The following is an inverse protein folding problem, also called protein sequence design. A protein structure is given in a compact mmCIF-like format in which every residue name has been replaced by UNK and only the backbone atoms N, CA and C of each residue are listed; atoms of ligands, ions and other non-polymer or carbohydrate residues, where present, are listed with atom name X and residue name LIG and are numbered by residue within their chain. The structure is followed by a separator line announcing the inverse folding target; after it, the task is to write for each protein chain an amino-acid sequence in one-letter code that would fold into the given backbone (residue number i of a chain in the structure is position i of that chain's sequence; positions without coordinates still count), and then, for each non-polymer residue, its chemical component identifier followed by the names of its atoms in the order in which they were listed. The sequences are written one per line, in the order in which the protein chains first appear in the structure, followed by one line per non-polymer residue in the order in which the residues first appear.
data_IF_175910557767
#
_entry.id   IF_175910557767
#
_cell.length_a   1.000
_cell.length_b   1.000
_cell.length_c   1.000
_cell.angle_alpha   90.00
_cell.angle_beta   90.00
_cell.angle_gamma   90.00
#
_symmetry.space_group_name_H-M   'P 1'
#
loop_
_entity.id
_entity.type
_entity.pdbx_description
1 polymer ?
#
# COMPACT_ATOMS: atom_id res chain seq x y z
N UNK A 1 -19.63 5.77 -5.88
CA UNK A 1 -20.83 5.14 -5.17
C UNK A 1 -20.20 5.58 -3.99
N UNK A 2 -21.16 6.58 -3.50
CA UNK A 2 -20.28 6.87 -1.71
C UNK A 2 -21.07 5.42 -0.82
N UNK A 3 -19.71 4.64 -0.72
CA UNK A 3 -19.55 3.41 0.27
C UNK A 3 -19.82 3.90 1.71
N UNK A 4 -20.88 3.04 2.67
CA UNK A 4 -20.63 3.61 3.59
C UNK A 4 -19.61 3.24 4.36
N UNK A 5 -18.70 4.58 5.16
CA UNK A 5 -17.68 4.42 5.69
C UNK A 5 -18.19 3.59 6.76
N UNK A 6 -18.66 3.55 7.79
CA UNK A 6 -18.82 2.72 8.43
C UNK A 6 -18.80 1.25 8.39
N UNK A 7 -19.43 1.10 7.08
CA UNK A 7 -19.60 -0.83 6.67
C UNK A 7 -17.84 -0.76 6.49
N UNK A 8 -17.54 -0.07 5.41
CA UNK A 8 -15.89 -0.14 5.47
C UNK A 8 -14.89 -0.59 6.39
N UNK A 9 -15.52 0.39 7.19
CA UNK A 9 -14.60 0.39 8.46
C UNK A 9 -14.72 -0.94 9.07
N UNK A 10 -16.01 -1.25 9.29
CA UNK A 10 -16.20 -2.32 9.85
C UNK A 10 -15.77 -3.84 9.16
N UNK A 11 -16.03 -3.79 8.39
CA UNK A 11 -15.17 -4.88 7.09
C UNK A 11 -13.74 -5.11 7.15
N UNK A 12 -13.07 -3.71 7.15
CA UNK A 12 -11.72 -3.52 7.89
C UNK A 12 -10.87 -4.33 9.01
N UNK A 13 -12.01 -3.89 9.80
CA UNK A 13 -11.74 -4.14 10.99
C UNK A 13 -11.76 -5.92 11.42
N UNK A 14 -12.88 -6.26 10.49
CA UNK A 14 -12.95 -7.75 11.06
C UNK A 14 -12.45 -8.95 9.84
N UNK A 15 -11.93 -7.79 8.82
CA UNK A 15 -10.77 -9.53 7.74
C UNK A 15 -9.38 -8.64 7.71
N UNK A 16 -9.06 -7.63 8.20
CA UNK A 16 -7.96 -6.73 7.71
C UNK A 16 -7.10 -6.31 6.48
N UNK A 17 -8.29 -6.02 5.51
CA UNK A 17 -8.07 -5.48 4.14
C UNK A 17 -9.66 -4.80 4.08
N UNK A 18 -9.19 -3.90 2.88
CA UNK A 18 -10.61 -3.74 1.77
C UNK A 18 -9.80 -3.82 0.52
N UNK A 19 -10.53 -4.04 -0.63
CA UNK A 19 -10.45 -4.26 -1.95
C UNK A 19 -11.50 -3.16 -2.23
N UNK A 20 -11.01 -1.54 -2.95
CA UNK A 20 -11.37 -0.64 -3.39
C UNK A 20 -11.35 -0.57 -4.84
N UNK A 21 -12.69 -1.67 -5.52
CA UNK A 21 -12.62 -1.72 -6.87
C UNK A 21 -13.18 -0.16 -7.77
N UNK A 22 -12.10 0.05 -8.85
CA UNK A 22 -12.04 0.75 -10.09
C UNK A 22 -11.84 2.24 -9.09
N UNK A 23 -10.68 2.09 -8.11
CA UNK A 23 -10.29 3.50 -7.62
C UNK A 23 -10.01 4.39 -8.20
N UNK A 24 -9.34 3.85 -9.70
CA UNK A 24 -8.68 4.64 -10.43
C UNK A 24 -9.41 4.07 -11.97
N UNK A 25 -9.45 5.27 -12.88
CA UNK A 25 -10.32 4.92 -14.13
C UNK A 25 -8.60 4.48 -14.86
N UNK A 26 -9.38 3.77 -15.90
CA UNK A 26 -8.40 3.25 -17.18
C UNK A 26 -7.51 4.30 -17.68
N UNK A 27 -7.68 5.43 -17.66
CA UNK A 27 -6.74 6.89 -18.30
C UNK A 27 -5.83 7.02 -16.88
N UNK A 28 -5.94 6.93 -15.93
CA UNK A 28 -5.22 7.31 -14.81
C UNK A 28 -4.24 6.18 -14.47
N UNK A 29 -4.67 4.39 -14.66
CA UNK A 29 -3.99 3.55 -15.09
C UNK A 29 -2.93 3.60 -16.09
N UNK A 30 -2.95 4.24 -17.33
CA UNK A 30 -2.71 4.20 -18.21
C UNK A 30 -1.30 4.90 -18.51
N UNK A 31 -1.70 6.44 -17.55
CA UNK A 31 -0.92 7.19 -17.53
C UNK A 31 0.09 7.13 -16.49
N UNK A 32 0.05 6.45 -15.12
CA UNK A 32 0.77 6.01 -14.53
C UNK A 32 1.89 4.83 -15.02
N UNK A 33 1.30 3.88 -15.28
CA UNK A 33 1.71 2.87 -16.27
C UNK A 33 3.16 3.78 -17.34
N UNK A 34 2.92 4.87 -18.36
CA UNK A 34 3.54 5.58 -18.84
C UNK A 34 4.95 5.45 -18.57
N UNK A 35 4.53 6.65 -17.39
CA UNK A 35 5.36 7.15 -16.03
C UNK A 35 6.51 6.23 -15.83
N UNK A 36 6.26 5.29 -15.15
CA UNK A 36 6.59 3.66 -15.06
C UNK A 36 7.73 3.74 -16.06
N UNK A 37 7.44 3.42 -17.32
CA UNK A 37 7.69 3.10 -18.84
C UNK A 37 9.20 3.71 -19.00
N UNK A 38 8.41 5.34 -18.17
CA UNK A 38 9.92 6.45 -18.76
C UNK A 38 10.76 6.24 -18.38
N UNK A 39 11.08 5.37 -16.76
CA UNK A 39 12.44 5.00 -15.54
C UNK A 39 13.21 3.90 -16.57
N UNK A 40 12.56 3.54 -17.39
CA UNK A 40 13.45 2.19 -18.33
C UNK A 40 14.12 1.35 -17.22
N UNK A 41 12.55 0.49 -16.07
CA UNK A 41 13.03 -0.24 -15.42
C UNK A 41 14.06 -1.80 -15.44
N UNK A 42 14.94 -2.34 -14.87
CA UNK A 42 15.01 -3.62 -15.43
C UNK A 42 14.01 -4.68 -15.77
N UNK A 43 13.90 -6.23 -15.99
CA UNK A 43 13.21 -6.69 -16.24
C UNK A 43 12.70 -7.43 -15.14
N UNK A 44 11.16 -7.66 -14.65
CA UNK A 44 11.01 -8.67 -13.16
C UNK A 44 11.86 -9.33 -13.04
N UNK A 45 12.34 -9.50 -11.20
CA UNK A 45 12.51 -10.50 -10.76
C UNK A 45 14.32 -9.96 -10.68
N UNK A 46 14.97 -8.92 -11.34
CA UNK A 46 16.02 -8.61 -11.11
C UNK A 46 16.66 -6.98 -10.17
N UNK A 47 15.27 -6.58 -9.92
CA UNK A 47 15.01 -5.57 -8.50
C UNK A 47 13.87 -6.39 -7.94
N UNK A 48 13.89 -6.08 -6.45
CA UNK A 48 12.61 -6.55 -5.87
C UNK A 48 11.94 -5.02 -5.30
N UNK A 49 11.94 -4.01 -5.78
CA UNK A 49 11.55 -2.66 -5.17
C UNK A 49 11.98 -1.60 -5.99
N UNK A 50 11.25 -0.61 -6.72
CA UNK A 50 11.54 0.31 -7.55
C UNK A 50 10.55 1.86 -6.60
N UNK A 51 11.02 2.82 -7.13
CA UNK A 51 10.43 3.86 -7.12
C UNK A 51 10.90 4.67 -5.67
N UNK A 52 11.09 3.96 -4.60
CA UNK A 52 11.36 4.00 -3.42
C UNK A 52 11.86 5.55 -3.28
N UNK A 53 11.01 5.40 -1.52
CA UNK A 53 11.32 7.01 -0.90
C UNK A 53 11.55 5.95 0.94
N UNK A 54 12.22 6.60 1.88
CA UNK A 54 13.10 7.84 1.88
C UNK A 54 14.75 7.72 1.36
N UNK A 55 15.16 6.67 0.99
CA UNK A 55 16.11 6.55 0.06
C UNK A 55 16.47 7.40 -0.96
N UNK A 56 15.38 7.61 -1.32
CA UNK A 56 15.41 9.47 -2.36
C UNK A 56 14.09 9.80 -2.65
N UNK A 57 13.45 10.62 -3.64
CA UNK A 57 12.65 10.94 -3.69
C UNK A 57 11.24 9.77 -4.29
N UNK A 58 12.13 8.60 -5.15
CA UNK A 58 11.17 7.70 -5.29
C UNK A 58 9.94 8.39 -6.26
N UNK A 59 8.77 7.66 -6.51
CA UNK A 59 7.63 8.51 -6.96
C UNK A 59 7.29 9.60 -6.97
N UNK A 60 7.75 10.41 -5.90
CA UNK A 60 7.14 11.71 -5.52
C UNK A 60 7.95 12.73 -6.30
N UNK A 61 9.09 12.18 -7.38
CA UNK A 61 9.54 13.00 -8.28
C UNK A 61 9.13 12.54 -10.21
N UNK A 62 8.33 11.21 -10.24
CA UNK A 62 7.78 10.72 -11.70
C UNK A 62 6.62 11.77 -12.08
N UNK A 63 6.12 12.37 -10.94
CA UNK A 63 4.65 13.19 -11.69
C UNK A 63 4.01 13.48 -11.14
N UNK A 64 2.68 14.49 -11.10
CA UNK A 64 1.95 14.61 -10.34
C UNK A 64 1.11 13.53 -10.22
N UNK A 65 0.97 12.38 -11.71
CA UNK A 65 -0.16 11.69 -11.30
C UNK A 65 0.31 10.95 -9.93
N UNK A 66 1.17 10.70 -9.40
CA UNK A 66 2.10 9.99 -8.56
C UNK A 66 1.81 10.46 -7.29
N UNK A 67 2.03 11.53 -7.10
CA UNK A 67 1.70 12.06 -5.90
C UNK A 67 0.14 12.58 -5.82
N UNK A 68 -0.64 12.57 -6.53
CA UNK A 68 -2.04 12.36 -6.53
C UNK A 68 -2.79 11.34 -5.80
N UNK A 69 -1.98 10.02 -5.56
CA UNK A 69 -2.65 9.02 -5.34
C UNK A 69 -2.42 9.46 -3.52
N UNK A 70 -1.53 10.44 -2.68
CA UNK A 70 -1.06 10.09 -1.49
C UNK A 70 -2.70 10.49 -0.50
N UNK A 71 -3.28 11.19 -1.76
CA UNK A 71 -4.59 12.30 -1.04
C UNK A 71 -5.44 11.95 -1.78
N UNK A 72 -5.43 11.07 -2.63
CA UNK A 72 -7.36 10.73 -3.23
C UNK A 72 -8.20 10.47 -2.64
N UNK A 73 -9.37 11.10 -3.62
CA UNK A 73 -11.06 11.59 -2.61
C UNK A 73 -11.35 10.46 -1.91
N UNK A 74 -11.14 9.40 -2.96
CA UNK A 74 -11.79 7.63 -2.70
C UNK A 74 -10.98 6.96 -1.27
N UNK A 75 -9.83 7.64 -0.74
CA UNK A 75 -8.91 6.40 0.33
C UNK A 75 -9.07 7.94 1.15
N UNK A 76 -9.15 8.92 1.05
CA UNK A 76 -8.54 9.74 2.54
C UNK A 76 -9.48 10.14 3.37
N UNK A 77 -11.32 9.72 3.28
CA UNK A 77 -12.18 9.27 4.23
C UNK A 77 -11.87 7.90 4.78
N UNK A 78 -11.32 6.69 4.28
CA UNK A 78 -11.42 5.23 4.66
C UNK A 78 -9.92 5.52 5.69
N UNK A 79 -8.71 6.80 5.07
CA UNK A 79 -7.95 6.76 6.19
C UNK A 79 -8.10 7.52 7.12
N UNK A 80 -8.68 8.78 6.88
CA UNK A 80 -9.01 9.69 8.04
C UNK A 80 -9.83 9.01 9.30
N UNK A 81 -10.59 8.10 8.54
CA UNK A 81 -11.47 7.32 10.36
C UNK A 81 -10.57 6.34 10.79
N UNK A 82 -9.99 5.70 10.12
CA UNK A 82 -8.69 4.79 11.08
C UNK A 82 -7.48 5.56 11.60
N UNK A 83 -6.89 6.44 10.87
CA UNK A 83 -5.55 6.96 11.13
C UNK A 83 -5.96 8.11 12.44
N UNK A 84 -7.09 8.70 12.19
CA UNK A 84 -7.44 10.27 12.75
C UNK A 84 -7.11 10.77 11.22
N UNK A 85 -6.92 12.50 11.84
CA UNK A 85 -7.02 13.54 11.07
C UNK A 85 -5.48 14.41 10.46
N UNK A 86 -4.80 13.30 11.65
CA UNK A 86 -3.55 13.69 11.10
C UNK A 86 -2.36 12.53 11.21
N UNK A 87 -1.96 12.09 9.76
CA UNK A 87 -1.07 10.70 9.61
C UNK A 87 0.05 11.38 8.26
N UNK A 88 1.07 10.52 8.06
CA UNK A 88 2.07 10.92 7.36
C UNK A 88 2.45 9.63 6.74
N UNK A 89 3.02 9.86 5.38
CA UNK A 89 3.81 8.97 4.29
C UNK A 89 4.99 8.16 5.37
N UNK A 90 4.31 6.70 5.82
CA UNK A 90 5.99 6.52 6.19
C UNK A 90 7.19 6.05 5.09
N UNK A 91 6.73 5.56 4.27
CA UNK A 91 7.39 4.93 3.05
C UNK A 91 6.67 4.64 1.61
N UNK A 92 7.00 4.60 0.67
CA UNK A 92 6.49 3.84 -0.50
C UNK A 92 7.83 3.41 -1.39
N UNK A 93 7.57 2.55 -2.22
CA UNK A 93 7.85 1.99 -3.20
C UNK A 93 6.77 0.83 -3.97
N UNK A 94 7.42 0.06 -5.48
CA UNK A 94 6.57 -0.08 -6.39
C UNK A 94 7.33 -1.84 -6.71
N UNK A 95 6.07 -2.41 -6.77
CA UNK A 95 6.90 -3.98 -7.46
C UNK A 95 6.21 -4.31 -8.55
N UNK A 96 6.95 -5.30 -9.18
CA UNK A 96 6.64 -5.46 -10.56
C UNK A 96 7.13 -6.64 -10.91
N UNK A 97 5.48 -7.72 -10.84
CA UNK A 97 6.11 -9.36 -11.09
C UNK A 97 5.95 -9.62 -12.65
N UNK A 98 6.48 -10.82 -12.88
CA UNK A 98 5.50 -12.06 -13.98
C UNK A 98 5.16 -13.04 -13.59
N UNK A 99 4.19 -13.26 -14.31
CA UNK A 99 4.08 -15.11 -13.93
C UNK A 99 4.44 -15.92 -14.33
N UNK A 100 4.67 -16.74 -13.26
CA UNK A 100 5.54 -17.80 -12.73
C UNK A 100 6.42 -17.35 -11.80
N UNK A 101 6.71 -15.96 -11.49
CA UNK A 101 7.73 -15.41 -9.81
C UNK A 101 7.18 -16.19 -9.13
N UNK A 102 8.33 -16.57 -7.63
CA UNK A 102 7.78 -16.86 -6.60
C UNK A 102 7.17 -15.76 -5.73
N UNK A 103 6.85 -16.74 -4.66
CA UNK A 103 5.68 -16.12 -3.82
C UNK A 103 7.00 -15.55 -2.35
N UNK A 104 6.22 -14.13 -2.52
CA UNK A 104 7.00 -13.72 -0.68
C UNK A 104 6.49 -14.68 0.25
N UNK A 105 7.60 -14.57 1.41
CA UNK A 105 6.91 -15.27 3.05
C UNK A 105 5.56 -14.35 3.21
N UNK A 106 5.01 -14.94 4.35
CA UNK A 106 4.14 -14.59 5.35
C UNK A 106 4.67 -13.98 6.16
N UNK A 107 4.54 -12.68 6.29
CA UNK A 107 4.97 -11.67 6.99
C UNK A 107 4.05 -10.41 7.72
N UNK A 108 4.07 -9.44 8.54
CA UNK A 108 3.34 -8.64 8.75
C UNK A 108 4.66 -7.07 8.13
N UNK A 109 3.65 -6.13 8.44
CA UNK A 109 5.08 -4.63 7.66
C UNK A 109 5.37 -3.98 9.18
N UNK A 110 4.40 -4.37 9.89
CA UNK A 110 4.51 -3.39 11.24
C UNK A 110 4.15 -4.94 12.44
N UNK A 111 4.82 -4.46 13.98
CA UNK A 111 5.00 -5.20 14.87
C UNK A 111 5.94 -6.64 15.18
N UNK A 112 5.58 -7.46 15.95
CA UNK A 112 6.38 -8.56 16.40
C UNK A 112 7.47 -8.94 15.52
N UNK A 113 6.54 -9.42 13.97
CA UNK A 113 6.49 -10.17 13.13
C UNK A 113 7.31 -9.86 12.02
N UNK A 114 7.20 -8.49 11.99
CA UNK A 114 7.48 -7.84 11.01
C UNK A 114 9.17 -7.72 11.13
N UNK A 115 9.59 -8.02 9.72
CA UNK A 115 10.79 -8.11 9.30
C UNK A 115 11.99 -6.82 9.52
N UNK A 116 11.27 -5.48 9.52
CA UNK A 116 12.13 -3.98 9.98
C UNK A 116 11.83 -3.94 11.12
N UNK A 117 11.13 -4.44 11.64
CA UNK A 117 11.33 -4.41 13.62
C UNK A 117 12.75 -5.12 13.90
N UNK A 118 13.46 -4.61 15.16
CA UNK A 118 14.70 -5.35 15.79
C UNK A 118 13.88 -5.77 16.90
N UNK A 119 12.55 -6.55 17.14
CA UNK A 119 11.79 -7.11 17.98
C UNK A 119 12.74 -8.50 18.38
N UNK A 120 13.24 -8.61 19.93
CA UNK A 120 13.53 -9.90 20.09
C UNK A 120 12.27 -10.86 19.96
N UNK A 121 13.30 -12.45 19.51
CA UNK A 121 11.68 -13.40 19.40
C UNK A 121 11.25 -13.66 20.99
N UNK A 122 10.12 -13.94 20.70
CA UNK A 122 9.35 -14.37 22.22
C UNK A 122 8.99 -12.96 22.66
N UNK A 123 9.13 -11.94 22.47
CA UNK A 123 8.23 -10.52 22.70
C UNK A 123 6.56 -10.31 21.91
N UNK A 124 5.54 -10.82 23.17
CA UNK A 124 4.81 -10.95 22.36
C UNK A 124 4.14 -9.60 22.72
N UNK A 125 3.97 -8.30 21.86
CA UNK A 125 2.83 -7.18 22.46
C UNK A 125 1.56 -7.48 21.94
N UNK A 126 0.79 -8.02 22.57
CA UNK A 126 -0.35 -8.66 22.60
C UNK A 126 -1.79 -7.10 22.07
N UNK A 127 -2.04 -7.24 20.68
CA UNK A 127 -2.57 -6.38 20.38
C UNK A 127 -4.48 -6.53 20.99
N UNK A 128 -4.92 -5.69 21.59
CA UNK A 128 -6.45 -5.61 22.08
C UNK A 128 -7.19 -6.55 21.77
N UNK A 129 -7.87 -7.73 21.53
CA UNK A 129 -8.87 -8.39 21.41
C UNK A 129 -9.72 -7.58 20.15
N UNK A 130 -10.18 -6.78 20.64
CA UNK A 130 -11.45 -6.00 19.66
C UNK A 130 -11.09 -4.85 19.15
N UNK A 131 -9.39 -4.32 18.95
CA UNK A 131 -9.03 -3.05 18.55
C UNK A 131 -7.37 -3.03 18.29
N UNK A 132 -7.70 -2.89 16.65
CA UNK A 132 -5.94 -2.41 15.92
C UNK A 132 -5.43 -0.93 16.50
N UNK A 133 -4.78 -1.05 17.47
CA UNK A 133 -4.02 -0.39 17.98
C UNK A 133 -2.47 0.35 17.00
N UNK A 134 -2.73 -0.14 15.89
CA UNK A 134 -1.85 0.10 15.17
C UNK A 134 -1.84 1.80 14.04
N UNK A 135 -1.17 2.74 14.32
CA UNK A 135 -1.36 3.82 13.54
C UNK A 135 -1.16 3.60 12.02
N UNK A 136 -0.75 2.63 11.35
CA UNK A 136 -0.06 1.93 9.84
C UNK A 136 -0.83 0.89 8.97
N UNK A 137 -1.39 1.91 8.12
CA UNK A 137 -2.16 1.10 7.16
C UNK A 137 -1.25 1.13 5.78
N UNK A 138 -0.96 0.18 5.00
CA UNK A 138 -0.38 0.09 3.53
C UNK A 138 -1.69 0.56 3.07
N UNK A 139 -1.64 1.21 1.56
CA UNK A 139 -2.17 1.37 0.47
C UNK A 139 -1.57 0.99 -0.53
N UNK A 140 -2.04 -0.11 -1.20
CA UNK A 140 -2.08 -0.86 -2.33
C UNK A 140 -2.67 -0.53 -4.08
N UNK A 141 -1.87 0.15 -4.83
CA UNK A 141 -2.78 0.47 -6.11
C UNK A 141 -2.49 -0.90 -6.96
N UNK A 142 -3.20 -1.13 -7.50
CA UNK A 142 -2.73 -2.51 -8.65
C UNK A 142 -2.76 -1.22 -9.95
N UNK A 143 -1.81 -1.41 -10.71
CA UNK A 143 -1.40 -0.58 -12.16
C UNK A 143 -1.63 -2.09 -13.52
N UNK A 144 -2.10 -2.94 -12.97
CA UNK A 144 -2.23 -4.01 -14.04
C UNK A 144 -3.12 -4.77 -13.26
N UNK A 145 -3.79 -5.72 -14.11
CA UNK A 145 -5.00 -6.81 -13.58
C UNK A 145 -4.11 -7.88 -12.40
N UNK A 146 -4.62 -7.65 -11.14
CA UNK A 146 -4.07 -9.05 -10.52
C UNK A 146 -5.05 -9.85 -10.32
N UNK A 147 -4.54 -11.22 -10.70
CA UNK A 147 -4.91 -12.43 -11.00
C UNK A 147 -4.78 -13.27 -9.32
N UNK A 148 -5.90 -14.20 -9.00
CA UNK A 148 -5.14 -14.98 -7.98
C UNK A 148 -4.17 -15.67 -7.20
#
# INVERSE_FOLDING_TARGET
MTHDLELLQYLLDLQGYLVIENALSPEEVATLNQLIDAQQLPPPGKTERFGSAPDGSGFLNWGKPFCDLLDHATLMPILRFQLGESFRLDRLYGMYMDAGMPRGKLHADYGPTARNEQVQPGEYYGFRRNQIYDGFVIVTWNLADAGP
#
